data_IF_851744306430
#
_entry.id   IF_851744306430
#
_cell.length_a   1.000
_cell.length_b   1.000
_cell.length_c   1.000
_cell.angle_alpha   90.00
_cell.angle_beta   90.00
_cell.angle_gamma   90.00
#
_symmetry.space_group_name_H-M   'P 1'
#
loop_
_entity.id
_entity.type
_entity.pdbx_description
1 polymer ?
#
# COMPACT_ATOMS: atom_id res chain seq x y z
N UNK A 1 7.41 -11.31 13.73
CA UNK A 1 5.93 -11.73 13.18
C UNK A 1 6.35 -12.16 11.36
N UNK A 2 5.91 -13.13 11.17
CA UNK A 2 5.56 -13.47 10.16
C UNK A 2 4.23 -13.78 9.09
N UNK A 3 5.17 -13.10 8.03
CA UNK A 3 3.64 -12.85 7.11
C UNK A 3 4.00 -13.40 5.71
N UNK A 4 2.16 -13.80 5.32
CA UNK A 4 1.57 -14.87 4.38
C UNK A 4 0.90 -13.71 3.34
N UNK A 5 0.40 -13.85 2.35
CA UNK A 5 -0.21 -13.05 1.60
C UNK A 5 -1.19 -14.27 0.95
N UNK A 6 -2.73 -13.56 1.10
CA UNK A 6 -3.71 -14.78 0.42
C UNK A 6 -4.56 -13.50 -0.05
N UNK A 7 -5.80 -14.70 -0.63
CA UNK A 7 -6.53 -13.82 -1.44
C UNK A 7 -8.11 -14.04 -0.16
N UNK A 8 -8.51 -13.83 0.58
CA UNK A 8 -9.96 -13.81 1.54
C UNK A 8 -11.00 -12.91 0.74
N UNK A 9 -11.77 -13.59 0.28
CA UNK A 9 -13.53 -13.23 -0.22
C UNK A 9 -13.97 -12.47 0.90
N UNK A 10 -14.63 -11.51 1.05
CA UNK A 10 -15.19 -10.51 0.14
C UNK A 10 -14.01 -9.58 0.38
N UNK A 11 -12.83 -9.47 0.78
CA UNK A 11 -11.78 -8.41 1.18
C UNK A 11 -10.54 -8.35 -0.21
N UNK A 12 -10.62 -9.42 -0.72
CA UNK A 12 -9.48 -9.35 -1.99
C UNK A 12 -8.08 -9.85 -1.50
N UNK A 13 -7.12 -9.22 -1.63
CA UNK A 13 -5.88 -9.92 -1.85
C UNK A 13 -5.13 -8.96 -0.16
N UNK A 14 -5.00 -9.78 0.70
CA UNK A 14 -4.89 -9.67 1.95
C UNK A 14 -3.05 -9.82 2.79
N UNK A 15 -2.36 -9.35 2.96
CA UNK A 15 -1.03 -9.54 3.82
C UNK A 15 -1.59 -9.71 5.50
N UNK A 16 -1.60 -11.06 5.97
CA UNK A 16 -1.94 -11.31 7.09
C UNK A 16 -0.35 -11.72 7.87
N UNK A 17 -0.40 -10.95 8.88
CA UNK A 17 0.96 -10.82 9.62
C UNK A 17 0.44 -11.78 10.93
N UNK A 18 1.53 -12.42 11.40
CA UNK A 18 1.51 -13.00 12.83
C UNK A 18 2.52 -12.12 13.68
N UNK A 19 1.97 -12.30 14.94
CA UNK A 19 2.36 -11.54 15.32
C UNK A 19 3.65 -11.96 16.65
N UNK A 20 4.41 -12.10 17.21
CA UNK A 20 4.86 -13.25 18.14
C UNK A 20 4.01 -12.74 19.71
N UNK A 21 3.58 -13.66 20.03
CA UNK A 21 2.92 -13.84 21.60
C UNK A 21 3.45 -12.64 22.44
N UNK A 22 2.98 -11.97 23.33
CA UNK A 22 3.01 -10.64 23.74
C UNK A 22 3.31 -10.68 25.08
N UNK A 23 3.43 -12.08 25.92
CA UNK A 23 4.15 -12.70 27.17
C UNK A 23 5.67 -13.03 27.17
N UNK A 24 6.55 -12.68 26.19
CA UNK A 24 7.83 -13.23 26.32
C UNK A 24 8.58 -11.81 26.97
N UNK A 25 8.99 -12.17 28.04
CA UNK A 25 10.04 -11.20 29.01
C UNK A 25 10.97 -11.38 28.83
N UNK A 26 11.82 -11.99 27.98
CA UNK A 26 13.72 -12.39 27.70
C UNK A 26 13.46 -11.29 26.57
N UNK A 27 15.20 -10.63 26.38
CA UNK A 27 15.60 -10.20 25.62
C UNK A 27 15.59 -10.08 24.55
N UNK A 28 14.81 -11.88 23.62
CA UNK A 28 14.34 -12.14 22.64
C UNK A 28 13.20 -11.75 22.54
N UNK A 29 11.96 -11.32 23.61
CA UNK A 29 11.32 -10.66 23.85
C UNK A 29 11.21 -9.40 23.87
N UNK A 30 11.82 -8.59 24.01
CA UNK A 30 12.06 -7.41 24.15
C UNK A 30 12.01 -7.13 22.42
N UNK A 31 12.78 -7.60 21.80
CA UNK A 31 13.26 -7.62 20.33
C UNK A 31 11.77 -7.65 19.60
N UNK A 32 11.35 -8.68 19.85
CA UNK A 32 9.94 -9.45 18.98
C UNK A 32 8.93 -7.68 19.61
N UNK A 33 8.67 -7.43 20.67
CA UNK A 33 7.94 -6.69 21.11
C UNK A 33 8.32 -5.03 20.20
N UNK A 34 9.37 -4.71 19.82
CA UNK A 34 9.83 -3.30 19.14
C UNK A 34 9.49 -4.02 17.48
N UNK A 35 9.64 -4.99 16.86
CA UNK A 35 9.20 -5.92 15.81
C UNK A 35 7.66 -5.53 15.66
N UNK A 36 6.95 -5.88 16.54
CA UNK A 36 5.63 -5.38 16.42
C UNK A 36 4.65 -4.71 16.73
N UNK A 37 5.45 -3.47 17.32
CA UNK A 37 5.31 -1.83 17.09
C UNK A 37 5.70 -1.58 15.89
N UNK A 38 6.41 -1.98 15.24
CA UNK A 38 6.84 -1.54 13.36
C UNK A 38 5.61 -2.05 12.61
N UNK A 39 5.26 -3.18 13.35
CA UNK A 39 4.15 -3.72 12.50
C UNK A 39 3.03 -2.90 12.36
N UNK A 40 2.59 -2.89 13.81
CA UNK A 40 1.40 -1.80 14.24
C UNK A 40 1.17 -0.56 13.59
N UNK A 41 2.28 0.50 13.08
CA UNK A 41 2.75 1.46 12.30
C UNK A 41 2.47 1.38 11.08
N UNK A 42 1.91 -0.04 10.44
CA UNK A 42 2.23 -0.69 9.07
C UNK A 42 0.73 -1.16 8.80
N UNK A 43 0.12 -1.61 9.20
CA UNK A 43 -1.32 -2.60 9.45
C UNK A 43 -2.46 -1.31 9.30
N UNK A 44 -3.73 -2.24 7.97
CA UNK A 44 -4.70 -1.24 7.82
C UNK A 44 -6.07 -1.86 9.13
N UNK A 45 -5.28 -2.61 9.49
CA UNK A 45 -6.74 -3.82 10.44
C UNK A 45 -5.85 -4.59 11.28
N UNK A 46 -6.42 -4.74 12.79
CA UNK A 46 -5.92 -5.59 13.42
C UNK A 46 -6.96 -6.73 13.67
N UNK A 47 -6.77 -7.79 14.25
CA UNK A 47 -7.56 -8.93 14.90
C UNK A 47 -6.78 -9.54 15.96
N UNK A 48 -7.63 -8.59 16.83
CA UNK A 48 -7.26 -9.27 18.37
C UNK A 48 -8.17 -10.27 18.76
N UNK A 49 -7.23 -11.40 19.63
CA UNK A 49 -8.39 -12.19 20.10
C UNK A 49 -8.17 -12.05 21.73
N UNK A 50 -8.99 -12.69 22.44
CA UNK A 50 -8.76 -12.72 23.78
C UNK A 50 -9.95 -13.92 24.10
N UNK A 51 -9.20 -14.35 25.13
CA UNK A 51 -10.03 -15.96 25.29
C UNK A 51 -11.17 -15.38 26.48
N UNK A 52 -12.40 -16.32 26.24
CA UNK A 52 -13.55 -16.05 27.37
C UNK A 52 -13.27 -16.28 28.62
N UNK A 53 -12.69 -17.40 29.15
CA UNK A 53 -12.25 -17.65 30.42
C UNK A 53 -10.53 -17.43 30.56
N UNK A 54 -10.42 -15.65 30.68
CA UNK A 54 -9.96 -15.26 31.15
C UNK A 54 -9.88 -13.92 31.30
N UNK A 55 -9.23 -12.76 32.10
CA UNK A 55 -9.51 -11.45 32.16
C UNK A 55 -8.58 -10.64 31.53
N UNK A 56 -8.92 -9.73 30.41
CA UNK A 56 -8.11 -9.04 29.73
C UNK A 56 -6.63 -8.57 30.95
N UNK A 57 -5.19 -9.19 30.51
CA UNK A 57 -3.95 -8.56 31.05
C UNK A 57 -4.00 -7.09 30.54
N UNK A 58 -3.22 -6.51 31.82
CA UNK A 58 -2.29 -5.05 31.84
C UNK A 58 -1.43 -5.00 30.16
N UNK A 59 -0.50 -6.08 29.67
CA UNK A 59 -0.56 -5.87 28.24
C UNK A 59 -1.58 -5.69 26.80
N UNK A 60 -2.81 -6.68 27.32
CA UNK A 60 -4.09 -6.43 26.26
C UNK A 60 -4.13 -5.08 25.97
N UNK A 61 -4.88 -4.93 27.45
CA UNK A 61 -4.88 -3.33 27.51
C UNK A 61 -3.71 -2.10 27.00
N UNK A 62 -2.57 -2.45 27.01
CA UNK A 62 -1.65 -1.75 26.63
C UNK A 62 -1.80 -1.68 24.97
N UNK A 63 -1.48 -2.65 24.50
CA UNK A 63 -1.69 -3.00 23.09
C UNK A 63 -2.55 -2.52 22.11
N UNK A 64 -3.50 -2.62 22.47
CA UNK A 64 -5.25 -2.39 22.12
C UNK A 64 -4.99 -0.79 22.38
N UNK A 65 -4.35 0.04 23.42
CA UNK A 65 -4.30 1.23 23.45
C UNK A 65 -3.22 1.82 22.19
N UNK A 66 -2.17 1.16 21.71
CA UNK A 66 -1.18 1.10 20.94
C UNK A 66 -2.16 1.51 19.97
N UNK A 67 -2.74 0.22 19.44
CA UNK A 67 -3.65 0.10 18.31
C UNK A 67 -4.36 1.06 18.18
N UNK A 68 -4.81 1.82 18.66
CA UNK A 68 -5.87 2.91 18.81
C UNK A 68 -5.16 4.23 18.70
N UNK A 69 -3.99 4.57 19.43
CA UNK A 69 -3.59 5.54 19.34
C UNK A 69 -2.64 5.58 17.70
N UNK A 70 -2.66 4.62 17.04
CA UNK A 70 -2.32 4.59 15.89
C UNK A 70 -3.26 4.56 14.63
N UNK A 71 -4.20 5.04 15.39
CA UNK A 71 -5.43 4.94 14.83
C UNK A 71 -5.64 3.72 13.81
N UNK A 72 -5.41 2.43 14.20
CA UNK A 72 -5.80 0.81 13.34
C UNK A 72 -7.28 0.68 13.78
N UNK A 73 -8.18 0.68 12.87
CA UNK A 73 -9.15 0.10 13.16
C UNK A 73 -8.86 -1.65 14.09
N UNK A 74 -9.61 -2.02 14.97
CA UNK A 74 -9.43 -3.56 15.92
C UNK A 74 -11.07 -3.70 15.53
N UNK A 75 -10.59 -4.83 15.10
CA UNK A 75 -11.50 -6.26 15.12
C UNK A 75 -11.08 -7.39 16.36
N UNK A 76 -12.03 -7.20 17.67
CA UNK A 76 -11.81 -7.59 19.05
C UNK A 76 -12.70 -9.13 19.07
N UNK A 77 -12.10 -10.22 18.80
CA UNK A 77 -12.87 -11.21 19.64
C UNK A 77 -12.43 -11.88 20.48
N UNK A 78 -13.65 -12.58 20.86
CA UNK A 78 -13.77 -13.11 22.24
C UNK A 78 -13.81 -14.71 21.66
N UNK A 79 -12.42 -15.18 21.81
CA UNK A 79 -12.62 -16.91 21.90
C UNK A 79 -13.43 -17.44 22.62
N UNK A 80 -14.50 -18.24 22.48
CA UNK A 80 -15.29 -19.38 23.21
C UNK A 80 -14.72 -20.71 22.74
N UNK A 81 -14.00 -20.78 24.36
CA UNK A 81 -13.66 -22.23 24.12
C UNK A 81 -14.67 -23.12 24.80
N UNK A 82 -15.12 -24.40 23.82
CA UNK A 82 -15.84 -25.47 23.51
C UNK A 82 -14.90 -26.03 25.05
N UNK A 83 -15.97 -26.67 26.33
CA UNK A 83 -15.12 -27.16 27.24
C UNK A 83 -15.46 -28.72 27.08
N UNK A 84 -16.38 -29.00 25.66
CA UNK A 84 -15.81 -30.33 25.33
C UNK A 84 -15.08 -30.88 25.16
N UNK A 85 -13.52 -30.88 25.06
CA UNK A 85 -12.52 -31.55 24.29
C UNK A 85 -12.10 -32.64 26.28
N UNK A 86 -12.05 -31.96 26.92
CA UNK A 86 -11.71 -32.87 28.30
C UNK A 86 -12.60 -34.07 29.27
N UNK A 87 -13.65 -34.40 28.42
CA UNK A 87 -14.50 -34.85 28.90
C UNK A 87 -14.63 -36.68 29.38
N UNK A 88 -13.18 -36.89 29.95
CA UNK A 88 -13.41 -38.36 30.03
C UNK A 88 -13.40 -38.32 32.37
N UNK A 89 -13.69 -37.08 32.64
CA UNK A 89 -13.39 -37.47 34.40
C UNK A 89 -14.73 -35.93 35.20
N UNK A 90 -15.35 -35.57 34.88
CA UNK A 90 -16.32 -34.88 35.39
C UNK A 90 -17.44 -34.90 35.02
N UNK A 91 -18.41 -35.71 35.54
CA UNK A 91 -19.78 -35.69 35.28
C UNK A 91 -20.62 -34.88 36.64
N UNK A 92 -20.36 -33.77 36.93
CA UNK A 92 -21.23 -33.21 38.17
C UNK A 92 -21.14 -31.42 38.03
N UNK A 93 -20.57 -30.91 37.37
CA UNK A 93 -20.65 -29.52 37.11
C UNK A 93 -20.57 -29.21 35.95
N UNK A 94 -21.86 -29.27 35.45
CA UNK A 94 -23.03 -28.20 34.38
C UNK A 94 -23.13 -27.36 34.34
N UNK A 95 -22.44 -25.98 34.92
CA UNK A 95 -23.56 -24.78 34.12
C UNK A 95 -22.78 -24.17 33.48
N UNK A 96 -23.68 -23.94 32.30
CA UNK A 96 -23.36 -23.09 31.30
C UNK A 96 -23.27 -21.45 31.39
N UNK A 97 -21.82 -21.20 31.44
CA UNK A 97 -21.56 -19.97 31.53
C UNK A 97 -20.70 -19.99 29.95
N UNK A 98 -21.62 -19.83 29.12
CA UNK A 98 -21.06 -19.88 27.98
C UNK A 98 -21.40 -18.19 27.82
N UNK A 99 -20.06 -17.47 27.95
CA UNK A 99 -19.97 -15.52 28.14
C UNK A 99 -19.95 -15.47 26.72
N UNK A 100 -20.93 -15.05 26.58
CA UNK A 100 -21.19 -14.15 24.95
C UNK A 100 -20.18 -12.99 24.58
N UNK A 101 -19.80 -12.61 24.01
CA UNK A 101 -19.11 -11.59 23.80
C UNK A 101 -19.29 -10.09 23.99
N UNK A 102 -20.36 -9.74 24.30
CA UNK A 102 -21.29 -8.48 24.64
C UNK A 102 -20.86 -9.12 26.50
N UNK A 103 -21.84 -9.86 26.42
CA UNK A 103 -21.44 -10.04 28.37
C UNK A 103 -20.25 -9.80 28.95
N UNK A 104 -19.06 -10.09 27.86
CA UNK A 104 -17.55 -10.44 28.05
C UNK A 104 -17.14 -8.96 28.17
N UNK A 105 -17.60 -7.62 27.01
CA UNK A 105 -17.06 -6.61 26.86
C UNK A 105 -17.63 -5.44 28.18
N UNK A 106 -19.16 -6.15 28.21
CA UNK A 106 -19.73 -5.46 29.34
C UNK A 106 -19.40 -5.34 30.62
N UNK A 107 -18.86 -6.89 31.46
CA UNK A 107 -18.00 -7.06 32.33
C UNK A 107 -16.71 -6.16 32.13
N UNK A 108 -15.45 -5.95 31.20
CA UNK A 108 -14.27 -5.46 31.26
C UNK A 108 -14.48 -4.05 30.54
N UNK A 109 -14.99 -2.83 31.71
CA UNK A 109 -15.17 -1.45 31.27
C UNK A 109 -13.84 -0.85 30.33
N UNK A 110 -14.24 -0.82 28.98
CA UNK A 110 -12.94 0.42 28.66
C UNK A 110 -12.78 -0.43 26.98
N UNK A 111 -12.90 -2.05 27.02
CA UNK A 111 -12.61 -2.72 26.02
C UNK A 111 -13.73 -2.24 24.59
N UNK A 112 -15.01 -2.09 24.87
CA UNK A 112 -16.01 -1.29 23.86
C UNK A 112 -14.92 0.03 23.16
N UNK A 113 -14.26 0.74 24.09
CA UNK A 113 -14.06 2.15 23.69
C UNK A 113 -12.79 1.89 22.51
N UNK A 114 -12.15 0.76 22.95
CA UNK A 114 -10.78 0.21 22.14
C UNK A 114 -11.41 -0.33 20.90
N UNK A 115 -12.16 -0.82 20.95
CA UNK A 115 -12.58 -2.02 19.79
C UNK A 115 -13.13 -1.16 18.50
N UNK A 116 -12.89 -1.09 17.57
CA UNK A 116 -13.92 -0.70 16.26
C UNK A 116 -15.25 -2.03 16.19
N UNK A 117 -15.11 -3.11 16.02
CA UNK A 117 -15.76 -3.75 15.67
C UNK A 117 -15.44 -5.18 17.08
N UNK A 118 -16.39 -5.70 17.62
CA UNK A 118 -16.44 -6.98 18.61
C UNK A 118 -17.25 -7.89 17.78
N UNK A 119 -16.90 -9.07 18.68
CA UNK A 119 -17.16 -10.60 18.05
C UNK A 119 -16.94 -11.83 18.61
N UNK A 120 -17.71 -12.76 18.99
CA UNK A 120 -17.76 -13.86 19.53
C UNK A 120 -16.64 -14.85 18.29
N UNK A 121 -16.17 -16.17 18.78
CA UNK A 121 -15.63 -16.53 17.69
C UNK A 121 -15.34 -17.95 18.03
N UNK A 122 -15.38 -19.16 17.84
CA UNK A 122 -15.48 -20.25 17.77
C UNK A 122 -14.43 -20.56 17.01
N UNK A 123 -13.18 -20.53 16.70
CA UNK A 123 -12.24 -20.86 15.67
C UNK A 123 -12.37 -22.39 15.11
N UNK A 124 -12.75 -23.22 16.13
CA UNK A 124 -13.07 -24.51 15.62
C UNK A 124 -14.35 -24.89 14.42
N UNK A 125 -14.97 -24.25 14.58
CA UNK A 125 -16.42 -24.01 13.64
C UNK A 125 -15.60 -23.26 12.21
N UNK A 126 -16.47 -24.33 11.13
CA UNK A 126 -16.17 -23.38 9.60
C UNK A 126 -17.54 -22.11 9.45
N UNK A 127 -18.50 -22.14 10.08
CA UNK A 127 -19.75 -21.15 9.91
C UNK A 127 -19.15 -20.11 10.45
N UNK A 128 -18.63 -20.01 11.93
CA UNK A 128 -18.00 -19.00 12.52
C UNK A 128 -16.62 -18.39 12.17
N UNK A 129 -15.78 -18.91 11.21
CA UNK A 129 -15.23 -18.41 10.58
C UNK A 129 -15.31 -17.69 8.88
N UNK A 130 -16.41 -18.00 8.86
CA UNK A 130 -17.23 -17.46 7.74
C UNK A 130 -17.75 -15.75 8.41
N UNK A 131 -18.09 -16.04 9.14
CA UNK A 131 -18.92 -14.79 10.29
C UNK A 131 -17.85 -13.66 10.18
N UNK A 132 -16.27 -14.21 11.13
CA UNK A 132 -15.23 -13.45 10.93
C UNK A 132 -14.96 -12.68 9.31
N UNK A 133 -14.95 -13.70 8.28
CA UNK A 133 -14.80 -12.87 7.63
C UNK A 133 -15.88 -11.66 7.35
N UNK A 134 -17.13 -12.05 7.29
CA UNK A 134 -17.83 -10.98 6.68
C UNK A 134 -18.18 -9.86 7.61
N UNK A 135 -17.65 -10.18 9.08
CA UNK A 135 -16.84 -8.75 10.05
C UNK A 135 -16.03 -8.22 9.57
N UNK A 136 -14.84 -8.52 8.97
CA UNK A 136 -13.22 -8.01 8.60
C UNK A 136 -13.89 -7.66 7.65
N UNK A 137 -15.03 -8.16 6.51
CA UNK A 137 -15.10 -7.27 5.23
C UNK A 137 -15.98 -6.35 5.82
N UNK A 138 -16.54 -6.18 6.75
CA UNK A 138 -17.12 -4.41 7.23
C UNK A 138 -16.19 -3.58 7.68
N UNK A 139 -15.14 -3.80 8.08
CA UNK A 139 -14.21 -3.73 8.60
C UNK A 139 -12.87 -2.38 7.33
N UNK A 140 -13.44 -3.17 6.44
CA UNK A 140 -12.03 -2.96 5.09
C UNK A 140 -11.88 -1.38 4.96
N UNK A 141 -10.54 -0.66 4.42
CA UNK A 141 -10.34 -0.02 4.28
C UNK A 141 -10.86 1.38 3.50
N UNK A 142 -12.24 1.19 3.16
CA UNK A 142 -13.13 2.66 2.93
C UNK A 142 -13.10 3.26 3.83
N UNK A 143 -13.08 3.34 5.08
CA UNK A 143 -13.06 4.01 6.24
C UNK A 143 -11.68 4.76 6.71
N UNK A 144 -10.72 3.93 6.64
CA UNK A 144 -9.55 4.24 6.81
C UNK A 144 -8.58 4.92 5.57
N UNK A 145 -8.91 4.66 4.20
CA UNK A 145 -8.26 5.21 3.37
C UNK A 145 -9.01 6.58 2.77
N UNK A 146 -9.94 6.63 3.03
CA UNK A 146 -10.99 7.94 2.66
C UNK A 146 -11.69 6.77 1.19
N UNK A 147 -12.54 7.39 0.64
CA UNK A 147 -13.30 7.14 -0.96
C UNK A 147 -12.57 7.30 -2.17
N UNK A 148 -10.89 7.78 -1.78
CA UNK A 148 -10.35 8.02 -2.78
C UNK A 148 -9.91 7.10 -3.78
N UNK A 149 -10.29 6.81 -4.50
CA UNK A 149 -9.84 5.38 -6.10
C UNK A 149 -8.77 6.40 -6.98
N UNK A 150 -8.02 5.13 -7.64
CA UNK A 150 -7.36 5.89 -8.69
C UNK A 150 -7.54 6.46 -9.29
N UNK A 151 -8.44 6.71 -10.26
CA UNK A 151 -8.86 6.93 -11.01
C UNK A 151 -10.10 8.37 -11.12
N UNK A 152 -10.39 8.39 -9.41
CA UNK A 152 -11.34 9.32 -9.79
C UNK A 152 -11.53 10.46 -9.59
N UNK A 153 -12.18 11.75 -10.13
CA UNK A 153 -12.23 12.70 -11.09
C UNK A 153 -11.66 12.78 -12.34
N UNK A 154 -10.86 11.66 -13.03
CA UNK A 154 -9.97 11.33 -14.18
C UNK A 154 -11.07 10.38 -15.08
N UNK A 155 -11.76 9.45 -14.71
CA UNK A 155 -12.87 8.72 -16.18
C UNK A 155 -13.99 8.88 -15.23
N UNK A 156 -14.92 8.79 -16.24
CA UNK A 156 -16.63 9.03 -16.43
C UNK A 156 -17.09 7.82 -16.79
N UNK A 157 -18.42 7.48 -16.99
CA UNK A 157 -19.20 6.71 -17.88
C UNK A 157 -19.28 7.00 -19.89
N UNK A 158 -18.54 5.61 -20.18
CA UNK A 158 -18.31 6.10 -21.76
C UNK A 158 -17.11 6.60 -21.82
N UNK A 159 -16.11 7.27 -21.29
CA UNK A 159 -14.74 7.96 -21.50
C UNK A 159 -14.09 6.46 -22.00
N UNK A 160 -12.91 6.67 -22.86
CA UNK A 160 -12.10 5.88 -23.73
C UNK A 160 -10.87 5.77 -23.25
N UNK A 161 -9.89 5.07 -22.53
CA UNK A 161 -8.66 4.96 -21.77
C UNK A 161 -7.61 3.91 -22.54
N UNK A 162 -6.74 4.32 -22.82
CA UNK A 162 -5.93 3.60 -23.57
C UNK A 162 -4.59 3.37 -22.50
N UNK A 163 -4.14 2.15 -22.54
CA UNK A 163 -3.52 1.95 -21.31
C UNK A 163 -1.82 1.30 -22.42
N UNK A 164 -1.19 1.58 -22.17
CA UNK A 164 0.25 1.01 -22.64
C UNK A 164 1.08 0.33 -21.85
N UNK A 165 1.23 -0.93 -22.00
CA UNK A 165 1.64 -2.01 -21.13
C UNK A 165 3.05 -2.42 -21.92
N UNK A 166 4.26 -2.27 -21.78
CA UNK A 166 5.31 -2.42 -22.20
C UNK A 166 5.45 -4.07 -21.62
N UNK A 167 5.98 -4.95 -22.81
CA UNK A 167 6.04 -6.20 -22.51
C UNK A 167 7.49 -6.29 -22.44
N UNK A 168 7.98 -6.02 -21.15
CA UNK A 168 9.60 -6.05 -21.22
C UNK A 168 10.47 -7.23 -19.99
N UNK A 169 11.50 -7.28 -19.91
CA UNK A 169 11.81 -8.96 -18.87
C UNK A 169 11.46 -8.73 -17.38
N UNK A 170 10.82 -7.51 -16.87
CA UNK A 170 10.69 -7.49 -15.75
C UNK A 170 8.79 -7.56 -16.09
N UNK A 171 8.44 -7.72 -16.74
CA UNK A 171 6.78 -8.53 -17.25
C UNK A 171 7.06 -9.65 -16.26
N UNK A 172 5.80 -10.09 -15.19
CA UNK A 172 5.52 -11.61 -15.59
C UNK A 172 4.89 -12.17 -16.42
N UNK A 173 5.46 -13.41 -16.89
CA UNK A 173 5.04 -13.87 -18.09
C UNK A 173 3.43 -14.20 -18.14
N UNK A 174 2.62 -13.98 -19.00
CA UNK A 174 1.14 -14.23 -18.78
C UNK A 174 0.55 -13.87 -18.08
N UNK A 175 0.36 -12.51 -17.69
CA UNK A 175 -0.28 -11.64 -16.67
C UNK A 175 0.44 -9.96 -16.73
N UNK A 176 -0.52 -9.11 -16.70
CA UNK A 176 -0.21 -8.08 -16.46
C UNK A 176 0.48 -7.49 -14.83
N UNK A 177 1.10 -6.21 -14.52
CA UNK A 177 1.25 -6.22 -13.20
C UNK A 177 0.46 -5.62 -12.18
N UNK A 178 0.54 -5.17 -10.93
CA UNK A 178 -0.61 -5.06 -10.07
C UNK A 178 -1.33 -3.55 -10.99
N UNK A 179 -0.61 -2.13 -10.62
CA UNK A 179 -1.39 -1.20 -11.14
C UNK A 179 -1.91 -1.43 -12.46
N UNK A 180 -0.97 -1.54 -13.58
CA UNK A 180 -2.43 -2.30 -14.78
C UNK A 180 -2.91 -2.88 -14.58
N UNK A 181 -3.15 -4.01 -13.63
CA UNK A 181 -4.87 -4.60 -12.99
C UNK A 181 -5.56 -3.41 -12.79
N UNK A 182 -4.89 -3.04 -11.61
CA UNK A 182 -6.40 -1.97 -10.79
C UNK A 182 -6.53 -1.27 -11.64
N UNK A 183 -6.03 -0.20 -12.60
CA UNK A 183 -6.55 0.64 -13.36
C UNK A 183 -7.77 0.21 -14.40
N UNK A 184 -7.54 -1.36 -15.25
CA UNK A 184 -8.38 -1.69 -15.98
C UNK A 184 -9.73 -1.96 -15.00
N UNK A 185 -9.67 -2.47 -14.35
CA UNK A 185 -10.49 -2.79 -13.07
C UNK A 185 -11.34 -1.54 -12.97
N UNK A 186 -10.86 -0.35 -12.65
CA UNK A 186 -11.37 0.61 -11.95
C UNK A 186 -12.14 1.50 -13.46
N UNK A 187 -11.57 1.08 -14.50
CA UNK A 187 -12.42 1.47 -15.92
C UNK A 187 -13.58 1.40 -15.61
N UNK A 188 -13.20 0.13 -15.95
CA UNK A 188 -14.81 -1.17 -15.83
C UNK A 188 -15.72 -0.79 -14.84
N UNK A 189 -14.78 -0.20 -13.70
CA UNK A 189 -15.99 -0.02 -12.39
C UNK A 189 -16.79 1.34 -13.08
N UNK A 190 -16.36 2.44 -13.26
CA UNK A 190 -16.48 3.48 -13.97
C UNK A 190 -17.53 3.37 -15.34
N UNK A 191 -17.46 2.03 -15.87
CA UNK A 191 -18.25 2.28 -16.93
C UNK A 191 -17.25 2.88 -17.91
N UNK A 192 -15.84 3.02 -17.91
CA UNK A 192 -15.47 3.38 -19.38
C UNK A 192 -14.94 2.06 -20.08
N UNK A 193 -14.26 2.29 -20.86
CA UNK A 193 -13.83 1.65 -21.93
C UNK A 193 -12.12 1.83 -21.82
N UNK A 194 -11.49 0.13 -21.52
CA UNK A 194 -10.24 0.03 -21.27
C UNK A 194 -9.34 -0.37 -22.58
N UNK A 195 -8.82 0.00 -23.68
CA UNK A 195 -8.11 -0.60 -24.59
C UNK A 195 -6.48 -0.80 -24.09
N UNK A 196 -5.60 -1.70 -24.46
CA UNK A 196 -4.76 -2.33 -24.19
C UNK A 196 -3.49 -2.31 -25.38
N UNK A 197 -2.10 -1.91 -25.03
CA UNK A 197 -1.31 -2.11 -26.15
C UNK A 197 0.10 -1.85 -25.97
N UNK A 198 0.74 -2.24 -26.64
CA UNK A 198 2.58 -2.52 -26.52
C UNK A 198 2.73 -0.44 -27.23
N UNK A 199 3.82 -0.23 -27.06
CA UNK A 199 3.99 1.35 -27.09
C UNK A 199 4.34 1.67 -28.76
N UNK A 200 4.40 0.45 -29.45
CA UNK A 200 4.48 0.95 -31.01
C UNK A 200 3.16 0.68 -31.35
N UNK A 201 2.29 -0.17 -30.78
CA UNK A 201 0.93 0.26 -31.50
C UNK A 201 -0.11 1.44 -31.25
N UNK A 202 0.66 1.94 -29.99
CA UNK A 202 -0.33 3.28 -29.59
C UNK A 202 -0.93 4.04 -31.18
N UNK A 203 0.09 4.57 -32.14
CA UNK A 203 -0.44 5.33 -32.97
C UNK A 203 -2.08 4.76 -33.28
N UNK A 204 -1.38 3.30 -34.40
CA UNK A 204 -2.70 2.98 -34.57
C UNK A 204 -3.73 2.65 -33.85
N UNK A 205 -3.91 2.76 -32.76
CA UNK A 205 -5.26 2.34 -31.82
C UNK A 205 -5.44 3.78 -31.96
N UNK A 206 -4.93 4.91 -31.51
CA UNK A 206 -5.04 6.09 -31.65
C UNK A 206 -6.07 6.43 -32.88
N UNK A 207 -5.24 5.93 -34.13
CA UNK A 207 -6.11 6.34 -35.33
C UNK A 207 -7.81 5.65 -35.46
N UNK A 208 -7.34 4.44 -34.86
CA UNK A 208 -8.85 3.73 -35.27
C UNK A 208 -9.85 4.47 -34.52
N UNK A 209 -9.72 4.82 -33.39
CA UNK A 209 -10.99 5.08 -33.02
C UNK A 209 -11.94 6.87 -33.35
N UNK A 210 -12.63 6.30 -33.68
CA UNK A 210 -14.15 7.51 -33.80
C UNK A 210 -13.49 9.12 -33.12
N UNK A 211 -13.43 9.15 -31.92
CA UNK A 211 -12.86 10.32 -30.66
C UNK A 211 -11.77 9.90 -30.61
N UNK A 212 -11.10 10.79 -29.91
CA UNK A 212 -9.88 10.74 -29.38
C UNK A 212 -9.95 10.51 -28.25
N UNK A 213 -9.21 9.60 -27.50
CA UNK A 213 -9.31 8.87 -26.13
C UNK A 213 -9.35 10.08 -25.17
N UNK A 214 -9.83 9.96 -23.83
CA UNK A 214 -10.11 10.55 -22.81
C UNK A 214 -8.71 10.91 -22.69
N UNK A 215 -7.63 9.73 -22.16
CA UNK A 215 -6.02 10.19 -21.46
C UNK A 215 -5.40 8.78 -22.47
N UNK A 216 -3.68 8.58 -22.38
CA UNK A 216 -2.85 7.52 -22.53
C UNK A 216 -2.47 7.62 -20.97
N UNK A 217 -2.43 6.48 -20.33
CA UNK A 217 -1.68 5.94 -19.24
C UNK A 217 -0.50 4.92 -19.98
N UNK A 218 0.64 5.24 -19.31
CA UNK A 218 1.89 4.31 -19.93
C UNK A 218 2.73 3.95 -18.51
N UNK A 219 3.31 2.89 -18.87
CA UNK A 219 4.20 2.47 -17.57
C UNK A 219 5.46 3.44 -18.04
N UNK A 220 6.38 3.63 -16.88
CA UNK A 220 7.04 4.87 -16.89
C UNK A 220 8.19 5.25 -17.52
N UNK A 221 8.65 4.02 -17.35
CA UNK A 221 9.56 3.32 -18.80
C UNK A 221 9.98 3.67 -20.18
N UNK A 222 8.36 3.57 -20.54
CA UNK A 222 8.16 3.92 -21.98
C UNK A 222 7.75 5.57 -21.85
N UNK A 223 7.85 6.34 -21.32
CA UNK A 223 7.50 7.80 -21.03
C UNK A 223 7.76 8.73 -21.87
N UNK A 224 9.02 8.19 -22.62
CA UNK A 224 9.92 9.30 -23.57
C UNK A 224 8.92 8.97 -25.07
N UNK A 225 9.15 7.55 -25.57
CA UNK A 225 7.96 7.31 -26.21
C UNK A 225 7.16 7.10 -26.20
N UNK A 226 6.33 7.15 -25.61
CA UNK A 226 4.83 7.49 -25.68
C UNK A 226 4.79 8.59 -25.75
N UNK A 227 5.20 9.43 -24.84
CA UNK A 227 5.02 11.54 -25.40
C UNK A 227 5.62 11.53 -27.18
N UNK A 228 6.48 11.26 -27.55
CA UNK A 228 6.64 11.19 -29.10
C UNK A 228 5.46 10.70 -29.73
N UNK A 229 4.58 9.61 -29.59
CA UNK A 229 3.82 9.07 -30.16
C UNK A 229 2.23 9.24 -29.80
N UNK A 230 1.91 9.85 -28.70
CA UNK A 230 0.99 10.33 -28.40
C UNK A 230 0.47 12.12 -28.57
N UNK A 231 -0.72 12.55 -29.06
CA UNK A 231 -0.44 13.69 -30.01
C UNK A 231 -0.68 14.77 -28.56
N UNK A 232 -0.32 16.30 -28.70
CA UNK A 232 -0.36 17.04 -27.59
C UNK A 232 -1.71 17.35 -27.41
N UNK A 233 -2.73 17.01 -27.77
CA UNK A 233 -4.21 17.42 -27.56
C UNK A 233 -4.68 16.61 -26.88
N UNK A 234 -3.66 15.13 -26.54
CA UNK A 234 -4.00 13.92 -25.98
C UNK A 234 -3.56 14.20 -24.18
N UNK A 235 -4.67 13.94 -22.96
CA UNK A 235 -3.89 13.98 -21.42
C UNK A 235 -2.65 12.74 -21.75
N UNK A 236 -1.58 12.59 -20.98
CA UNK A 236 -0.33 11.62 -21.01
C UNK A 236 -0.14 11.57 -19.10
N UNK A 237 -0.42 10.40 -18.77
CA UNK A 237 -0.18 10.23 -17.01
C UNK A 237 0.79 9.13 -17.44
N UNK A 238 1.31 8.23 -16.46
CA UNK A 238 1.88 6.66 -15.68
C UNK A 238 1.40 6.46 -14.59
N UNK A 239 1.32 4.83 -14.76
CA UNK A 239 0.54 4.18 -14.20
C UNK A 239 1.54 4.45 -12.52
N UNK A 240 2.78 5.09 -12.25
CA UNK A 240 3.48 5.09 -10.78
C UNK A 240 2.94 6.57 -10.37
N UNK A 241 2.78 7.69 -11.34
CA UNK A 241 2.05 8.67 -11.21
C UNK A 241 0.46 8.75 -10.11
N UNK A 242 0.19 7.67 -10.80
CA UNK A 242 -1.28 7.76 -10.60
C UNK A 242 -1.37 6.92 -9.29
N UNK A 243 -0.28 5.65 -8.64
CA UNK A 243 -0.24 5.25 -7.76
C UNK A 243 0.38 6.13 -6.49
N UNK A 244 1.05 7.16 -7.46
CA UNK A 244 1.62 8.06 -6.15
C UNK A 244 0.46 9.29 -5.66
N UNK A 245 -0.39 9.72 -7.03
CA UNK A 245 -1.43 10.17 -6.41
C UNK A 245 -2.23 9.17 -5.17
N UNK A 246 -2.73 8.30 -5.74
CA UNK A 246 -3.41 7.52 -4.69
C UNK A 246 -2.91 6.86 -3.71
N UNK A 247 -1.75 6.10 -3.18
CA UNK A 247 -1.25 6.15 -1.74
C UNK A 247 -0.13 6.95 -1.21
N UNK A 248 -0.25 8.28 -2.39
CA UNK A 248 0.73 8.93 -1.47
C UNK A 248 -0.39 10.49 -1.30
N UNK A 249 0.95 11.84 -1.28
CA UNK A 249 0.77 12.94 -1.27
C UNK A 249 1.37 13.78 -2.58
N UNK A 250 0.95 13.68 -3.94
CA UNK A 250 1.21 13.66 -5.50
C UNK A 250 1.76 14.99 -5.15
N UNK A 251 1.35 16.36 -4.32
CA UNK A 251 2.35 17.81 -4.52
C UNK A 251 3.58 17.38 -3.75
N UNK A 252 3.58 16.66 -2.32
CA UNK A 252 4.85 16.38 -2.05
C UNK A 252 6.00 16.08 -2.71
N UNK A 253 5.46 15.41 -3.75
CA UNK A 253 6.54 14.14 -4.31
C UNK A 253 6.97 15.04 -5.84
N UNK A 254 6.06 15.87 -6.20
CA UNK A 254 6.05 17.22 -7.32
C UNK A 254 7.19 17.84 -6.76
N UNK A 255 6.69 18.42 -5.65
CA UNK A 255 7.57 19.52 -5.20
C UNK A 255 9.24 19.13 -5.14
N UNK A 256 9.40 17.58 -4.51
CA UNK A 256 10.92 16.99 -4.73
C UNK A 256 11.50 16.79 -5.71
N UNK A 257 10.91 17.40 -7.00
CA UNK A 257 11.73 17.67 -8.47
C UNK A 257 12.79 18.49 -8.37
N UNK A 258 12.24 19.61 -7.32
CA UNK A 258 13.19 20.65 -6.95
C UNK A 258 14.70 20.12 -6.78
N UNK A 259 14.53 19.61 -5.93
CA UNK A 259 15.49 19.08 -5.44
C UNK A 259 16.98 18.35 -6.66
N UNK A 260 16.75 17.69 -7.47
CA UNK A 260 17.18 17.11 -8.66
C UNK A 260 18.29 18.23 -9.12
N UNK A 261 17.59 19.40 -9.73
CA UNK A 261 18.55 20.41 -9.98
C UNK A 261 19.78 20.81 -8.99
N UNK A 262 19.63 20.27 -7.72
CA UNK A 262 20.39 21.21 -6.60
C UNK A 262 21.65 19.75 -5.88
N UNK A 263 21.10 18.67 -6.71
CA UNK A 263 22.41 17.70 -6.56
C UNK A 263 23.59 17.70 -7.03
N UNK A 264 24.69 17.49 -5.93
CA UNK A 264 26.05 18.16 -6.84
C UNK A 264 26.89 16.76 -6.36
N UNK A 265 28.20 17.08 -7.05
CA UNK A 265 29.01 15.44 -6.52
C UNK A 265 28.89 15.27 -5.22
N UNK A 266 29.29 13.63 -4.67
CA UNK A 266 29.39 13.59 -3.26
C UNK A 266 27.38 13.36 -3.21
N UNK A 267 26.38 14.35 -3.15
CA UNK A 267 25.32 14.09 -2.95
C UNK A 267 24.77 12.49 -2.56
N UNK A 268 24.01 12.46 -1.35
CA UNK A 268 23.55 11.12 -0.97
C UNK A 268 21.96 11.19 -1.52
N UNK A 269 22.12 10.04 -2.08
CA UNK A 269 21.34 9.56 -2.44
C UNK A 269 19.97 8.03 -2.30
N UNK A 270 19.02 8.25 -1.44
CA UNK A 270 18.19 6.86 -0.94
C UNK A 270 17.19 6.38 -2.25
N UNK A 271 17.48 5.41 -2.78
CA UNK A 271 17.03 4.68 -3.49
C UNK A 271 15.97 3.40 -2.88
N UNK A 272 14.50 3.81 -2.55
CA UNK A 272 13.90 3.17 -1.81
C UNK A 272 12.39 2.34 -2.48
N UNK A 273 12.95 0.87 -2.64
CA UNK A 273 11.42 -0.12 -3.02
C UNK A 273 10.89 -0.76 -2.15
N UNK A 274 9.32 -0.63 -2.54
CA UNK A 274 8.36 -1.21 -1.38
C UNK A 274 8.69 -2.55 -2.03
N UNK A 275 9.25 -3.34 -3.06
CA UNK A 275 9.10 -4.60 -2.88
C UNK A 275 10.15 -5.52 -2.71
N UNK A 276 10.46 -6.88 -2.54
CA UNK A 276 11.21 -7.42 -2.46
C UNK A 276 11.47 -8.63 -3.49
N UNK A 277 11.08 -8.04 -4.98
CA UNK A 277 11.26 -8.72 -6.20
C UNK A 277 12.92 -8.90 -6.29
N UNK A 278 12.97 -10.10 -7.73
CA UNK A 278 14.69 -10.63 -7.61
C UNK A 278 14.63 -9.13 -8.78
N UNK A 279 15.92 -8.68 -9.23
CA UNK A 279 16.50 -7.41 -9.28
C UNK A 279 17.03 -8.14 -10.75
N UNK A 280 16.64 -7.72 -11.86
CA UNK A 280 17.25 -8.02 -13.00
C UNK A 280 18.27 -7.10 -13.87
N UNK A 281 18.60 -7.57 -14.34
CA UNK A 281 19.81 -6.62 -15.59
C UNK A 281 19.81 -4.98 -15.82
N UNK A 282 17.99 -5.26 -15.82
CA UNK A 282 17.14 -3.76 -16.55
C UNK A 282 16.31 -2.76 -15.66
N UNK A 283 16.77 -3.23 -14.40
CA UNK A 283 15.88 -3.19 -13.08
C UNK A 283 15.96 -1.38 -12.74
N UNK A 284 14.77 -1.20 -12.46
CA UNK A 284 14.40 0.65 -12.31
C UNK A 284 15.49 1.40 -11.77
N UNK A 285 14.88 0.89 -10.12
CA UNK A 285 15.69 1.35 -9.39
C UNK A 285 17.28 1.41 -9.17
N UNK A 286 18.01 -0.10 -9.90
CA UNK A 286 19.43 0.03 -9.56
C UNK A 286 20.13 0.37 -10.73
N UNK A 287 19.22 0.26 -12.25
CA UNK A 287 20.22 0.44 -13.30
C UNK A 287 19.71 1.85 -14.02
N UNK A 288 18.39 1.73 -14.30
CA UNK A 288 17.84 2.39 -15.03
C UNK A 288 17.86 4.11 -14.82
N UNK A 289 17.47 4.25 -13.56
CA UNK A 289 17.18 5.40 -12.81
C UNK A 289 19.10 6.15 -12.31
N UNK A 290 19.66 5.14 -11.99
CA UNK A 290 21.18 5.92 -11.82
C UNK A 290 21.94 5.98 -13.34
N UNK A 291 21.28 5.32 -14.82
CA UNK A 291 21.60 6.02 -15.55
C UNK A 291 21.21 7.22 -16.35
N UNK A 292 19.89 7.03 -15.68
CA UNK A 292 19.14 8.65 -16.80
C UNK A 292 19.85 9.83 -15.18
N UNK A 293 20.08 9.64 -14.32
CA UNK A 293 20.96 10.77 -13.32
C UNK A 293 22.22 11.38 -14.04
N UNK A 294 22.94 10.25 -14.32
CA UNK A 294 24.18 10.47 -14.91
C UNK A 294 23.98 11.09 -16.45
N UNK A 295 23.17 10.39 -17.02
CA UNK A 295 22.68 11.37 -18.61
C UNK A 295 22.46 12.72 -17.85
N UNK A 296 21.84 13.22 -17.65
CA UNK A 296 21.51 14.58 -17.00
C UNK A 296 22.97 15.16 -16.16
N UNK A 297 24.33 14.73 -15.82
CA UNK A 297 25.00 15.25 -15.26
C UNK A 297 25.15 15.08 -14.17
N UNK A 298 24.26 14.06 -13.62
CA UNK A 298 24.87 13.41 -12.06
C UNK A 298 25.49 12.70 -11.80
N UNK A 299 26.94 12.72 -12.11
CA UNK A 299 27.83 11.67 -12.30
C UNK A 299 28.62 10.58 -11.15
N UNK A 300 28.81 11.23 -9.75
CA UNK A 300 29.18 11.43 -8.57
C UNK A 300 28.41 11.66 -7.60
N UNK A 301 27.12 10.68 -7.40
CA UNK A 301 26.17 10.30 -6.70
C UNK A 301 26.85 9.05 -5.60
N UNK A 302 26.45 9.27 -4.58
CA UNK A 302 26.86 8.36 -3.39
C UNK A 302 24.71 7.58 -3.27
N UNK A 303 25.13 6.51 -3.89
CA UNK A 303 23.70 5.87 -4.13
C UNK A 303 23.45 4.55 -3.23
N UNK A 304 22.46 4.91 -2.12
CA UNK A 304 22.01 3.69 -1.25
C UNK A 304 20.84 3.28 -1.57
N UNK A 305 20.56 1.98 -1.42
CA UNK A 305 19.34 1.30 -1.77
C UNK A 305 18.60 0.80 -0.42
N UNK A 306 17.34 0.66 -0.62
CA UNK A 306 16.61 -0.09 0.23
C UNK A 306 15.24 -0.70 -0.20
N UNK A 307 15.06 -1.52 0.13
CA UNK A 307 13.79 -2.63 -0.52
C UNK A 307 13.02 -3.25 0.58
N UNK A 308 11.69 -3.58 0.51
CA UNK A 308 10.24 -4.23 1.11
C UNK A 308 10.40 -3.32 2.14
N UNK A 309 10.31 -3.72 3.77
CA UNK A 309 9.21 -2.80 4.66
C UNK A 309 11.01 -2.11 5.81
N UNK A 310 12.13 -2.11 4.68
CA UNK A 310 13.30 -1.53 5.18
C UNK A 310 13.13 -0.10 4.41
N UNK A 311 12.70 0.62 5.45
CA UNK A 311 12.57 2.40 5.56
C UNK A 311 13.56 3.27 6.44
N UNK A 312 15.15 4.21 6.42
CA UNK A 312 15.53 4.65 7.63
C UNK A 312 14.53 4.84 8.46
N UNK A 313 14.74 4.96 9.36
CA UNK A 313 14.02 6.20 10.65
C UNK A 313 14.38 7.29 10.48
N UNK A 314 15.72 7.54 10.07
CA UNK A 314 16.79 9.08 10.03
C UNK A 314 17.31 8.97 8.57
N UNK A 315 16.22 9.76 8.29
CA UNK A 315 16.75 10.29 6.48
C UNK A 315 17.03 11.69 6.74
N UNK A 316 17.79 12.57 7.39
CA UNK A 316 18.03 13.68 7.30
C UNK A 316 19.19 13.73 6.62
N UNK A 317 20.38 12.51 6.59
CA UNK A 317 21.27 12.78 6.02
C UNK A 317 21.35 12.65 4.36
N UNK A 318 19.95 12.16 3.41
CA UNK A 318 19.94 11.73 2.29
C UNK A 318 19.87 13.67 1.80
N UNK A 319 19.93 13.97 0.54
CA UNK A 319 19.87 15.39 -0.20
C UNK A 319 18.67 14.90 -1.19
N UNK A 320 18.27 13.89 -0.95
CA UNK A 320 16.92 13.25 -1.90
C UNK A 320 16.39 11.86 -1.51
N UNK A 321 15.19 11.42 -1.72
CA UNK A 321 14.57 9.97 -1.66
C UNK A 321 13.89 9.82 -3.05
N UNK A 322 14.77 8.73 -3.14
CA UNK A 322 13.67 8.37 -4.62
C UNK A 322 12.88 6.99 -4.10
N UNK A 323 11.53 7.37 -4.47
CA UNK A 323 10.78 6.30 -3.50
C UNK A 323 9.87 5.25 -5.48
N UNK A 324 9.60 3.88 -5.15
CA UNK A 324 9.19 3.23 -6.08
C UNK A 324 7.73 3.81 -5.99
N UNK A 325 6.79 3.46 -7.32
CA UNK A 325 5.21 3.50 -7.37
C UNK A 325 5.13 2.68 -6.28
N UNK A 326 5.36 1.97 -5.69
CA UNK A 326 4.76 1.44 -4.29
C UNK A 326 3.76 0.54 -4.05
N UNK A 327 3.37 -0.15 -5.16
CA UNK A 327 1.95 -0.58 -5.95
C UNK A 327 2.02 -2.06 -4.51
N UNK A 328 2.94 -2.97 -4.13
CA UNK A 328 2.96 -3.77 -3.20
C UNK A 328 2.71 -2.95 -1.49
N UNK A 329 3.03 -1.84 -1.09
CA UNK A 329 2.65 -1.46 -0.17
C UNK A 329 1.18 -0.95 0.01
N UNK A 330 1.01 -0.63 1.35
CA UNK A 330 0.19 -0.20 1.86
C UNK A 330 -0.32 1.74 1.65
N UNK A 331 -1.64 2.35 1.34
CA UNK A 331 -1.32 3.47 1.30
C UNK A 331 -0.97 4.16 2.62
N UNK A 332 -1.04 3.47 4.00
CA UNK A 332 -0.64 3.97 5.40
C UNK A 332 0.95 4.28 5.13
N UNK A 333 1.75 3.36 4.80
CA UNK A 333 3.19 2.98 4.87
C UNK A 333 3.39 4.07 4.09
N UNK A 334 3.18 4.06 2.90
CA UNK A 334 3.40 5.64 2.16
C UNK A 334 3.52 6.47 2.34
N UNK A 335 2.31 6.96 2.88
CA UNK A 335 2.25 8.36 3.60
C UNK A 335 3.53 8.73 5.02
N UNK A 336 3.39 7.67 5.61
CA UNK A 336 4.47 7.40 6.93
C UNK A 336 6.12 7.67 6.08
N UNK A 337 6.52 7.46 5.10
CA UNK A 337 7.41 7.26 4.20
C UNK A 337 7.43 8.62 4.25
N UNK A 338 6.46 9.27 3.49
CA UNK A 338 6.45 10.49 2.93
C UNK A 338 6.71 11.87 4.22
N UNK A 339 6.03 11.24 5.29
CA UNK A 339 5.97 11.97 6.38
C UNK A 339 7.08 12.22 7.00
N UNK A 340 7.61 11.21 7.06
CA UNK A 340 8.94 10.49 7.64
C UNK A 340 10.14 11.75 7.02
N UNK A 341 9.90 11.56 5.68
CA UNK A 341 10.85 12.78 4.96
C UNK A 341 11.00 14.24 4.77
N UNK A 342 9.54 14.21 4.52
CA UNK A 342 9.02 16.34 5.15
C UNK A 342 9.46 17.00 6.47
N UNK A 343 9.03 16.00 7.45
CA UNK A 343 9.17 16.21 9.04
C UNK A 343 10.85 16.21 9.07
N UNK A 344 11.61 15.73 8.26
CA UNK A 344 12.89 15.89 8.30
C UNK A 344 13.60 16.96 7.26
N UNK A 345 12.78 17.53 6.63
CA UNK A 345 13.13 18.25 5.17
C UNK A 345 14.02 17.49 4.68
N UNK A 346 14.11 16.35 3.83
CA UNK A 346 14.52 15.40 3.08
C UNK A 346 13.48 15.08 2.13
N UNK A 347 14.06 16.17 1.23
CA UNK A 347 12.96 15.81 -0.62
C UNK A 347 12.78 14.69 -0.91
N UNK A 348 11.71 14.36 -0.99
CA UNK A 348 11.28 12.58 -1.40
C UNK A 348 10.39 12.63 -2.66
N UNK A 349 10.58 12.03 -3.88
CA UNK A 349 10.30 12.11 -5.23
C UNK A 349 10.10 10.52 -5.52
N UNK A 350 8.92 10.08 -6.47
CA UNK A 350 8.76 8.93 -6.75
C UNK A 350 9.12 8.51 -8.41
N UNK A 351 9.36 7.60 -9.08
CA UNK A 351 9.75 7.06 -10.00
C UNK A 351 8.87 7.46 -10.85
N UNK A 352 7.71 7.61 -10.89
CA UNK A 352 7.11 8.11 -12.52
C UNK A 352 7.17 9.99 -12.50
N UNK A 353 7.23 10.58 -11.46
CA UNK A 353 7.45 12.28 -11.36
C UNK A 353 9.14 12.42 -11.79
N UNK A 354 10.16 11.36 -11.11
CA UNK A 354 11.06 11.55 -10.83
C UNK A 354 11.20 11.25 -12.86
N UNK A 355 11.21 10.12 -13.16
CA UNK A 355 11.56 9.71 -15.00
C UNK A 355 10.70 11.07 -16.09
N UNK A 356 9.82 11.49 -15.55
CA UNK A 356 8.77 12.47 -16.11
C UNK A 356 9.85 13.52 -16.35
N UNK A 357 10.30 14.08 -14.98
CA UNK A 357 11.02 15.34 -14.94
C UNK A 357 12.12 15.31 -16.07
N UNK A 358 13.10 14.05 -15.55
CA UNK A 358 14.48 13.88 -16.40
C UNK A 358 14.30 13.50 -18.03
N UNK A 359 13.45 13.11 -18.57
CA UNK A 359 12.77 13.64 -19.97
C UNK A 359 11.73 15.09 -20.11
N UNK A 360 11.67 15.72 -19.31
CA UNK A 360 11.11 17.39 -19.87
C UNK A 360 9.49 17.26 -19.71
N UNK A 361 9.19 15.96 -19.10
CA UNK A 361 7.84 15.93 -19.78
C UNK A 361 6.45 16.13 -18.43
N UNK A 362 7.57 16.37 -17.62
CA UNK A 362 6.84 16.18 -16.02
C UNK A 362 5.03 17.12 -15.80
N UNK A 363 5.15 18.76 -16.71
CA UNK A 363 4.22 19.18 -16.84
C UNK A 363 3.09 18.57 -17.47
N UNK A 364 2.78 17.82 -18.64
CA UNK A 364 2.14 17.09 -19.09
C UNK A 364 1.79 15.98 -18.57
N UNK A 365 3.20 15.00 -17.70
CA UNK A 365 2.36 13.96 -16.71
C UNK A 365 1.81 14.58 -15.72
N UNK A 366 1.75 15.64 -14.90
CA UNK A 366 0.76 15.51 -14.24
C UNK A 366 0.15 16.52 -14.19
N UNK A 367 -0.52 17.30 -15.55
CA UNK A 367 -1.47 18.12 -15.96
C UNK A 367 -2.85 17.33 -15.66
N UNK A 368 -3.09 16.16 -15.77
CA UNK A 368 -4.51 15.70 -15.38
C UNK A 368 -4.60 15.80 -13.74
N UNK A 369 -3.79 16.33 -13.05
CA UNK A 369 -3.93 16.10 -11.36
C UNK A 369 -3.80 17.99 -11.33
N UNK A 370 -3.69 18.98 -11.91
CA UNK A 370 -3.32 20.22 -11.74
C UNK A 370 -3.75 20.78 -10.32
N UNK A 371 -5.25 20.50 -10.33
CA UNK A 371 -5.77 21.61 -9.41
C UNK A 371 -5.64 20.70 -8.34
N UNK A 372 -5.46 19.49 -7.94
CA UNK A 372 -4.91 18.83 -6.66
C UNK A 372 -3.75 19.04 -6.51
N UNK A 373 -3.03 19.96 -7.10
CA UNK A 373 -1.44 19.94 -7.05
C UNK A 373 -1.34 21.35 -6.57
N UNK A 374 -1.94 22.26 -6.66
CA UNK A 374 -2.41 23.84 -6.61
C UNK A 374 -2.89 24.00 -5.25
N UNK A 375 -3.77 23.05 -4.95
CA UNK A 375 -4.45 23.38 -3.45
C UNK A 375 -3.44 23.27 -2.15
#
# INVERSE_FOLDING_TARGET
PVSKSMEILPLGPVVITDTAGIDDTTELGTLRMEKTEEVVKKINLAVYVLRADEEPTADDMHWLGLLKQNNVPIALFINEINAEIDQENDKENNIENKTDASTYVETHKGLSDLATVIGSADFTSQDKRLELLDLLGGLTPLDVEGDQTLLQGLVEEGDTIILVCPIDSAAPKGRLILPQVQTIREILDYKGLALVCQTEELPAMINSLKYPPKMVICDSQAFDRVDELTPDTIPLTSFSILMARFKGKLQDLVAGVEAIKNLKAGSKVLISEGCTHRRQCDDIGTVKIPNLLKKQGHTDLQLEFTSGGAFPKDVSQYDLIIHCGACMLTRREVLRRIECAVVQGTPIVNYGVLIAALHGILERAISPFIDEIKR
#
